data_IF_832963721287
#
_entry.id   IF_832963721287
#
_cell.length_a   1.000
_cell.length_b   1.000
_cell.length_c   1.000
_cell.angle_alpha   90.00
_cell.angle_beta   90.00
_cell.angle_gamma   90.00
#
_symmetry.space_group_name_H-M   'P 1'
#
loop_
_entity.id
_entity.type
_entity.pdbx_description
1 polymer ?
#
# COMPACT_ATOMS: atom_id res chain seq x y z
N UNK A 1 -56.70 -29.65 45.72
CA UNK A 1 -56.27 -28.05 45.40
C UNK A 1 -54.51 -28.65 44.90
N UNK A 2 -54.90 -28.53 43.74
CA UNK A 2 -53.05 -29.06 42.64
C UNK A 2 -52.46 -27.41 43.29
N UNK A 3 -51.44 -26.87 43.52
CA UNK A 3 -50.62 -26.05 43.35
C UNK A 3 -49.93 -26.28 42.22
N UNK A 4 -50.07 -25.44 40.56
CA UNK A 4 -48.99 -25.05 39.39
C UNK A 4 -48.23 -23.87 40.40
N UNK A 5 -46.81 -24.60 40.26
CA UNK A 5 -45.73 -23.60 40.23
C UNK A 5 -45.49 -23.21 38.57
N UNK A 6 -45.34 -21.86 38.88
CA UNK A 6 -45.30 -21.31 37.40
C UNK A 6 -43.30 -20.94 37.83
N UNK A 7 -42.68 -21.69 36.92
CA UNK A 7 -41.13 -21.40 36.58
C UNK A 7 -41.11 -20.74 35.40
N UNK A 8 -40.68 -18.74 35.98
CA UNK A 8 -40.62 -17.99 35.25
C UNK A 8 -38.85 -18.48 34.47
N UNK A 9 -39.06 -18.87 33.32
CA UNK A 9 -37.80 -18.47 32.41
C UNK A 9 -36.96 -17.15 32.24
N UNK A 10 -36.13 -16.40 33.04
CA UNK A 10 -35.92 -15.38 32.30
C UNK A 10 -34.62 -15.89 31.05
N UNK A 11 -35.54 -15.35 29.99
CA UNK A 11 -34.64 -15.46 28.49
C UNK A 11 -33.58 -13.87 28.86
N UNK A 12 -32.40 -14.76 29.25
CA UNK A 12 -31.05 -13.58 28.92
C UNK A 12 -31.08 -13.49 27.60
N UNK A 13 -31.53 -12.05 27.37
CA UNK A 13 -30.75 -11.73 26.13
C UNK A 13 -29.10 -11.05 25.76
N UNK A 14 -28.96 -11.74 24.99
CA UNK A 14 -27.46 -11.76 24.88
C UNK A 14 -26.89 -10.29 24.36
N UNK A 15 -27.05 -9.26 25.13
CA UNK A 15 -26.18 -8.01 24.62
C UNK A 15 -25.46 -7.64 24.27
N UNK A 16 -25.78 -7.20 22.51
CA UNK A 16 -24.28 -7.05 21.98
C UNK A 16 -23.05 -6.24 22.16
N UNK A 17 -22.66 -7.60 22.76
CA UNK A 17 -21.15 -6.71 23.05
C UNK A 17 -20.46 -5.79 21.60
N UNK A 18 -21.07 -4.60 22.56
CA UNK A 18 -20.23 -3.10 21.35
C UNK A 18 -18.89 -4.06 21.69
N UNK A 19 -17.44 -3.68 20.56
CA UNK A 19 -16.48 -3.71 20.46
C UNK A 19 -15.80 -3.02 21.04
N UNK A 20 -14.78 -3.46 21.52
CA UNK A 20 -13.91 -3.08 22.80
C UNK A 20 -13.48 -2.39 23.10
N UNK A 21 -12.66 -1.02 23.52
CA UNK A 21 -12.09 0.38 23.45
C UNK A 21 -10.76 0.26 22.31
N UNK A 22 -10.19 0.53 22.06
CA UNK A 22 -9.13 0.19 21.33
C UNK A 22 -7.78 0.64 22.26
N UNK A 23 -8.08 1.24 22.88
CA UNK A 23 -7.19 1.89 24.38
C UNK A 23 -7.10 0.63 24.96
N UNK A 24 -7.57 -0.72 24.87
CA UNK A 24 -7.63 -1.22 26.10
C UNK A 24 -6.46 -2.48 25.41
N UNK A 25 -6.41 -2.17 24.06
CA UNK A 25 -5.21 -2.81 23.47
C UNK A 25 -3.69 -2.85 24.10
N UNK A 26 -2.60 -3.52 24.31
CA UNK A 26 -1.40 -3.63 24.46
C UNK A 26 -0.68 -2.15 23.87
N UNK A 27 -0.40 -1.11 24.09
CA UNK A 27 0.26 0.15 22.93
C UNK A 27 -0.58 0.09 21.74
N UNK A 28 -1.30 1.16 21.88
CA UNK A 28 -1.90 1.34 20.63
C UNK A 28 -1.59 2.47 20.43
N UNK A 29 -1.39 2.41 18.57
CA UNK A 29 -0.88 3.32 17.92
C UNK A 29 -1.89 3.75 16.37
N UNK A 30 -2.54 4.61 16.37
CA UNK A 30 -3.78 5.14 15.55
C UNK A 30 -3.28 5.50 14.25
N UNK A 31 -3.49 4.54 13.43
CA UNK A 31 -3.21 4.75 11.78
C UNK A 31 -4.19 5.29 10.88
N UNK A 32 -4.29 6.50 10.34
CA UNK A 32 -4.71 6.58 8.60
C UNK A 32 -4.03 6.23 7.58
N UNK A 33 -4.61 5.57 7.08
CA UNK A 33 -3.63 4.74 5.60
C UNK A 33 -4.65 4.31 4.73
N UNK A 34 -3.75 4.32 4.03
CA UNK A 34 -4.25 3.71 2.45
C UNK A 34 -5.01 2.62 1.99
N UNK A 35 -5.95 2.26 1.52
CA UNK A 35 -6.51 0.96 1.64
C UNK A 35 -5.43 -0.11 0.99
N UNK A 36 -3.96 0.22 -0.11
CA UNK A 36 -3.39 -0.38 -0.65
C UNK A 36 -2.09 -0.96 0.33
N UNK A 37 -2.37 0.14 1.48
CA UNK A 37 -1.48 -0.62 2.79
C UNK A 37 -2.45 -1.51 3.90
N UNK A 38 -3.43 -1.77 3.72
CA UNK A 38 -3.71 -3.15 4.44
C UNK A 38 -2.80 -4.24 5.01
N UNK A 39 -2.45 -4.79 3.72
CA UNK A 39 -1.94 -6.26 3.69
C UNK A 39 -0.62 -6.29 4.39
N UNK A 40 0.57 -4.66 4.36
CA UNK A 40 1.56 -4.32 5.13
C UNK A 40 1.04 -4.12 6.46
N UNK A 41 -0.16 -3.55 6.90
CA UNK A 41 -0.65 -3.10 7.94
C UNK A 41 -0.72 -4.85 9.37
N UNK A 42 -1.16 -5.59 8.07
CA UNK A 42 -1.74 -7.24 8.62
C UNK A 42 -0.83 -7.54 9.66
N UNK A 43 0.59 -7.50 8.19
CA UNK A 43 1.71 -8.51 8.57
C UNK A 43 2.65 -7.83 9.35
N UNK A 44 2.64 -6.66 9.25
CA UNK A 44 3.49 -5.73 10.67
C UNK A 44 2.83 -5.76 11.45
N UNK A 45 1.84 -5.81 11.80
CA UNK A 45 0.54 -5.51 12.78
C UNK A 45 0.85 -6.74 13.81
N UNK A 46 0.67 -8.13 12.90
CA UNK A 46 1.33 -9.03 13.78
C UNK A 46 2.33 -9.54 14.35
N UNK A 47 3.50 -9.27 13.62
CA UNK A 47 4.72 -9.14 14.06
C UNK A 47 4.92 -7.98 14.72
N UNK A 48 4.43 -7.39 15.47
CA UNK A 48 4.75 -6.17 16.01
C UNK A 48 4.23 -6.12 17.57
N UNK A 49 2.49 -6.91 17.80
CA UNK A 49 2.32 -7.86 18.65
C UNK A 49 2.81 -8.90 19.21
N UNK A 50 3.30 -9.36 18.74
CA UNK A 50 4.33 -10.84 19.16
C UNK A 50 5.79 -10.48 19.26
N UNK A 51 6.19 -9.30 18.92
CA UNK A 51 7.76 -8.93 18.93
C UNK A 51 7.68 -8.34 20.78
N UNK A 52 8.66 -9.60 21.81
CA UNK A 52 8.47 -9.05 22.70
C UNK A 52 9.30 -8.42 23.46
N UNK A 53 10.31 -7.81 22.83
CA UNK A 53 11.19 -6.88 23.00
C UNK A 53 10.04 -5.48 23.18
N UNK A 54 9.57 -5.32 22.02
CA UNK A 54 8.47 -4.00 22.48
C UNK A 54 6.85 -4.45 21.55
N UNK A 55 6.26 -4.72 21.95
CA UNK A 55 4.72 -5.24 21.79
C UNK A 55 4.14 -3.83 20.88
N UNK A 56 3.71 -3.55 20.10
CA UNK A 56 3.04 -2.79 19.53
C UNK A 56 2.10 -3.51 18.82
N UNK A 57 0.24 -2.27 19.09
CA UNK A 57 -0.42 -2.78 18.39
C UNK A 57 -1.13 -1.56 17.45
N UNK A 58 -0.87 -1.71 16.32
CA UNK A 58 -1.06 -1.29 15.30
C UNK A 58 -3.07 -0.87 14.92
N UNK A 59 -3.59 -0.09 15.62
CA UNK A 59 -4.72 0.27 14.93
C UNK A 59 -5.29 1.77 13.90
N UNK A 60 -6.21 0.81 13.06
CA UNK A 60 -5.77 1.34 11.89
C UNK A 60 -7.51 1.65 11.28
N UNK A 61 -7.48 2.87 9.88
CA UNK A 61 -8.45 3.24 9.72
C UNK A 61 -8.10 3.32 7.93
N UNK A 62 -8.49 2.87 6.85
CA UNK A 62 -8.12 3.24 5.56
C UNK A 62 -8.87 4.34 5.05
N UNK A 63 -8.32 5.47 4.22
CA UNK A 63 -8.87 6.02 3.26
C UNK A 63 -8.48 6.17 2.05
N UNK A 64 -7.96 7.17 1.32
CA UNK A 64 -7.49 8.07 0.36
C UNK A 64 -6.37 8.98 0.93
N UNK A 65 -5.16 8.71 -0.14
CA UNK A 65 -3.90 9.24 0.20
C UNK A 65 -4.44 10.86 1.02
N UNK A 66 -4.91 11.79 -0.48
CA UNK A 66 -5.32 12.89 0.20
C UNK A 66 -6.32 12.98 1.51
N UNK A 67 -6.98 12.58 1.79
CA UNK A 67 -7.68 12.57 2.84
C UNK A 67 -6.78 12.49 3.96
N UNK A 68 -5.64 11.05 3.94
CA UNK A 68 -5.37 11.11 5.20
C UNK A 68 -3.96 12.24 5.54
N UNK A 69 -3.56 12.67 4.56
CA UNK A 69 -2.63 13.91 4.53
C UNK A 69 -3.41 14.92 4.96
N UNK A 70 -4.56 15.02 4.52
CA UNK A 70 -5.39 16.77 5.15
C UNK A 70 -5.20 15.99 6.49
N UNK A 71 -5.85 14.87 6.82
CA UNK A 71 -6.28 15.03 8.31
C UNK A 71 -4.81 14.95 9.65
N UNK A 72 -3.85 14.60 8.90
CA UNK A 72 -2.81 14.45 9.70
C UNK A 72 -2.54 16.19 9.53
N UNK A 73 -2.35 16.50 8.37
CA UNK A 73 -1.97 18.42 8.14
C UNK A 73 -3.00 19.33 9.24
N UNK A 74 -3.65 18.72 8.76
CA UNK A 74 -4.98 19.75 10.18
C UNK A 74 -5.19 19.06 11.15
N UNK A 75 -4.40 18.14 11.76
CA UNK A 75 -4.96 17.32 13.39
C UNK A 75 -6.15 17.17 13.53
N UNK A 76 -6.84 16.60 12.11
CA UNK A 76 -8.47 16.68 12.56
C UNK A 76 -8.75 15.06 13.17
N UNK A 77 -9.30 15.05 14.29
CA UNK A 77 -9.44 13.30 14.86
C UNK A 77 -10.51 12.64 14.03
N UNK A 78 -10.10 11.37 14.12
CA UNK A 78 -10.59 10.22 13.89
C UNK A 78 -11.69 10.46 14.45
N UNK A 79 -13.07 10.07 13.64
CA UNK A 79 -14.46 10.09 14.82
C UNK A 79 -14.34 9.12 16.11
N UNK A 80 -14.67 9.85 16.75
CA UNK A 80 -15.48 9.15 18.15
C UNK A 80 -16.38 7.70 18.39
N UNK A 81 -16.09 6.46 18.51
CA UNK A 81 -16.72 5.42 18.81
C UNK A 81 -16.44 4.57 17.53
N UNK A 82 -15.58 5.20 16.42
CA UNK A 82 -15.44 4.79 15.32
C UNK A 82 -14.97 3.37 15.45
N UNK A 83 -15.22 2.11 14.89
CA UNK A 83 -14.53 0.81 14.64
C UNK A 83 -13.51 1.04 13.47
N UNK A 84 -12.17 0.93 14.20
CA UNK A 84 -10.79 0.85 13.77
C UNK A 84 -10.32 -0.91 13.58
N UNK A 85 -9.55 -0.82 12.98
CA UNK A 85 -9.23 -2.34 12.83
C UNK A 85 -7.41 -2.71 13.47
N UNK A 86 -7.38 -3.50 13.77
CA UNK A 86 -6.20 -4.26 14.21
C UNK A 86 -6.35 -5.69 14.48
N UNK A 87 -5.25 -6.44 14.44
CA UNK A 87 -4.88 -8.07 14.59
C UNK A 87 -4.33 -8.25 15.17
N UNK A 88 -4.96 -9.71 15.62
CA UNK A 88 -4.78 -10.45 17.10
C UNK A 88 -3.00 -10.80 17.05
N UNK A 89 -2.81 -11.04 18.17
CA UNK A 89 -1.66 -11.47 18.72
C UNK A 89 -1.66 -12.96 18.28
N UNK A 90 -0.40 -13.91 18.61
CA UNK A 90 -0.41 -15.21 18.43
C UNK A 90 -0.92 -16.14 19.36
N UNK A 91 -0.98 -15.18 20.98
CA UNK A 91 -1.54 -15.50 22.11
C UNK A 91 -3.10 -15.34 22.01
N UNK A 92 -3.82 -14.38 21.12
CA UNK A 92 -5.23 -14.33 21.02
C UNK A 92 -5.74 -15.13 19.58
N UNK A 93 -4.90 -15.26 19.01
CA UNK A 93 -5.61 -16.12 17.79
C UNK A 93 -4.24 -17.19 17.14
N UNK A 94 -4.32 -18.18 17.26
CA UNK A 94 -2.75 -18.82 16.34
C UNK A 94 -3.27 -19.23 14.99
N UNK A 95 -4.36 -18.60 14.61
CA UNK A 95 -4.94 -19.34 13.43
C UNK A 95 -4.73 -18.39 12.36
N UNK A 96 -4.84 -17.18 13.07
CA UNK A 96 -4.73 -16.05 11.92
C UNK A 96 -3.91 -15.74 11.12
N UNK A 97 -4.09 -15.72 10.24
CA UNK A 97 -3.10 -15.29 9.08
C UNK A 97 -3.57 -13.93 8.27
N UNK A 98 -2.31 -13.64 7.24
CA UNK A 98 -2.45 -12.19 6.69
C UNK A 98 -3.62 -12.22 5.81
N UNK A 99 -4.64 -13.51 5.43
CA UNK A 99 -5.49 -12.94 4.37
C UNK A 99 -6.89 -13.06 5.20
N UNK A 100 -6.58 -13.78 6.17
CA UNK A 100 -7.79 -13.39 7.60
C UNK A 100 -8.59 -12.66 7.65
N UNK A 101 -9.59 -11.92 8.24
CA UNK A 101 -10.27 -10.47 8.57
C UNK A 101 -9.40 -10.36 9.47
N UNK A 102 -9.25 -8.75 9.29
CA UNK A 102 -9.21 -7.65 10.72
C UNK A 102 -9.99 -7.94 11.96
N UNK A 103 -9.73 -7.65 12.96
CA UNK A 103 -10.30 -7.23 14.32
C UNK A 103 -11.15 -6.04 14.29
N UNK A 104 -12.40 -5.51 15.01
CA UNK A 104 -12.66 -4.31 15.37
C UNK A 104 -12.22 -3.84 16.47
N UNK A 105 -11.56 -2.37 17.09
CA UNK A 105 -11.95 -1.86 18.34
C UNK A 105 -12.95 -0.41 17.93
N UNK A 106 -13.35 -0.31 18.62
CA UNK A 106 -13.91 1.71 19.06
C UNK A 106 -12.65 2.87 19.64
N UNK A 107 -12.65 3.64 18.28
CA UNK A 107 -11.95 4.88 18.63
C UNK A 107 -12.12 5.25 19.85
N UNK A 108 -11.56 6.33 20.77
CA UNK A 108 -11.84 7.02 22.13
C UNK A 108 -13.19 7.72 21.68
N UNK A 109 -14.51 7.85 22.98
CA UNK A 109 -15.40 8.91 22.43
C UNK A 109 -15.25 10.57 21.51
N UNK A 110 -14.10 10.75 22.31
CA UNK A 110 -13.73 11.85 21.94
C UNK A 110 -13.38 12.36 20.48
N UNK A 111 -12.74 11.23 20.08
CA UNK A 111 -11.98 10.95 18.91
C UNK A 111 -10.71 10.06 19.22
N UNK A 112 -9.67 10.65 18.16
CA UNK A 112 -8.11 10.38 18.32
C UNK A 112 -7.57 11.33 17.10
N UNK A 113 -6.80 11.96 17.42
CA UNK A 113 -5.95 12.64 16.13
C UNK A 113 -4.93 11.20 15.79
N UNK A 114 -4.66 10.77 14.53
CA UNK A 114 -3.70 9.99 14.06
C UNK A 114 -2.23 10.16 14.60
N UNK A 115 -1.75 9.03 15.34
CA UNK A 115 -0.44 9.33 15.15
C UNK A 115 0.58 9.07 14.30
N UNK A 116 -0.31 8.56 13.33
CA UNK A 116 0.76 8.05 11.69
C UNK A 116 -0.32 8.38 10.83
N UNK A 117 0.23 9.45 9.64
CA UNK A 117 -0.59 8.96 8.50
C UNK A 117 0.38 8.64 7.18
N UNK A 118 -0.52 7.64 6.36
CA UNK A 118 0.30 7.60 5.34
C UNK A 118 -0.46 7.95 3.91
N UNK A 119 0.46 8.44 3.03
CA UNK A 119 0.25 9.01 1.40
C UNK A 119 1.07 7.32 0.59
N UNK A 120 0.22 7.12 -0.42
CA UNK A 120 1.05 6.27 -1.04
C UNK A 120 1.55 7.06 -2.64
N UNK A 121 1.81 8.03 -2.77
CA UNK A 121 2.57 9.40 -3.11
C UNK A 121 2.92 10.36 -3.05
N UNK A 122 3.79 11.34 -3.63
CA UNK A 122 3.78 12.53 -3.36
C UNK A 122 3.35 13.61 -2.87
N UNK A 123 3.05 14.25 -1.39
CA UNK A 123 2.07 15.00 -1.20
C UNK A 123 1.40 16.12 -1.63
N UNK A 124 2.53 16.29 -2.66
CA UNK A 124 2.47 17.47 -3.45
C UNK A 124 1.32 17.27 -4.69
N UNK A 125 1.16 16.14 -5.05
CA UNK A 125 0.35 15.64 -5.69
C UNK A 125 -1.64 15.91 -5.19
N UNK A 126 -1.65 16.22 -3.86
CA UNK A 126 -3.22 16.43 -3.15
C UNK A 126 -2.98 17.72 -2.66
N UNK A 127 -2.04 18.50 -2.42
CA UNK A 127 -2.13 19.81 -2.25
C UNK A 127 -0.70 20.26 -2.22
N UNK A 128 -0.96 22.33 -2.39
CA UNK A 128 -0.04 22.61 -2.70
C UNK A 128 0.55 23.12 -0.98
N UNK A 129 -0.04 23.13 -0.22
CA UNK A 129 0.47 23.52 1.29
C UNK A 129 1.75 22.64 1.31
N UNK A 130 3.12 23.50 2.15
CA UNK A 130 4.15 22.67 2.42
C UNK A 130 3.60 21.69 4.25
N UNK A 131 4.01 20.57 4.23
CA UNK A 131 3.67 20.19 5.61
C UNK A 131 3.91 21.29 6.44
N UNK A 132 2.79 21.20 7.71
CA UNK A 132 2.65 21.89 9.05
C UNK A 132 4.40 21.54 9.75
N UNK A 133 5.26 22.86 10.29
CA UNK A 133 6.26 22.52 11.04
C UNK A 133 6.03 21.36 11.97
N UNK A 134 4.86 21.02 12.63
CA UNK A 134 4.64 19.94 13.73
C UNK A 134 4.43 18.21 12.97
N UNK A 135 4.09 18.38 11.42
CA UNK A 135 4.41 16.94 11.04
C UNK A 135 6.04 16.83 10.02
N UNK A 136 6.24 15.46 10.29
CA UNK A 136 7.71 15.09 9.43
C UNK A 136 7.06 14.24 8.64
N UNK A 137 8.22 14.21 7.57
CA UNK A 137 8.02 13.09 6.03
C UNK A 137 8.57 12.31 6.71
N UNK A 138 8.77 10.83 6.05
CA UNK A 138 9.50 9.88 6.07
C UNK A 138 9.14 8.96 4.91
N UNK A 139 10.29 8.63 3.73
CA UNK A 139 9.61 7.96 2.81
C UNK A 139 10.13 6.48 3.08
N UNK A 140 8.94 6.30 2.69
CA UNK A 140 9.23 4.41 2.95
C UNK A 140 8.93 3.38 1.80
N UNK A 141 8.72 2.18 1.32
CA UNK A 141 8.94 1.39 0.29
C UNK A 141 7.93 1.76 -1.02
N UNK A 142 8.25 2.11 -2.33
CA UNK A 142 8.05 2.06 -3.33
C UNK A 142 6.47 1.09 -3.79
N UNK A 143 5.66 1.64 -4.22
CA UNK A 143 4.33 0.84 -4.87
C UNK A 143 4.15 1.31 -5.88
N UNK A 144 3.94 0.59 -6.91
CA UNK A 144 3.24 0.72 -8.18
C UNK A 144 2.06 0.67 -8.47
N UNK A 145 1.60 0.98 -9.70
CA UNK A 145 0.02 1.11 -9.79
C UNK A 145 -0.03 0.55 -11.70
N UNK A 146 -0.97 -0.43 -11.86
CA UNK A 146 -1.31 -1.21 -12.77
C UNK A 146 -2.68 -0.68 -13.35
N UNK A 147 -2.43 -0.64 -15.43
CA UNK A 147 -3.72 -0.82 -15.52
C UNK A 147 -3.80 -2.85 -15.48
N UNK A 148 -5.29 -2.83 -15.23
CA UNK A 148 -5.63 -4.64 -15.23
C UNK A 148 -6.82 -4.52 -16.09
N UNK A 149 -6.84 -5.92 -16.50
CA UNK A 149 -7.57 -6.55 -17.73
C UNK A 149 -8.16 -8.28 -17.14
N UNK A 150 -9.96 -8.35 -17.16
CA UNK A 150 -9.66 -9.60 -16.87
C UNK A 150 -9.05 -10.71 -17.41
N UNK A 151 -8.69 -12.19 -17.30
CA UNK A 151 -7.81 -12.75 -17.60
C UNK A 151 -8.17 -13.09 -19.39
N UNK A 152 -9.52 -13.10 -19.41
CA UNK A 152 -10.16 -13.53 -20.90
C UNK A 152 -9.65 -12.77 -21.78
N UNK A 153 -9.03 -11.26 -21.47
CA UNK A 153 -8.86 -10.59 -22.32
C UNK A 153 -7.34 -10.38 -23.49
N UNK A 154 -7.24 -10.47 -24.41
CA UNK A 154 -6.53 -10.75 -25.07
C UNK A 154 -5.05 -9.38 -25.15
N UNK A 155 -5.88 -8.26 -24.57
CA UNK A 155 -4.69 -7.06 -24.52
C UNK A 155 -3.61 -7.19 -23.52
N UNK A 156 -2.62 -6.92 -24.26
CA UNK A 156 -1.18 -7.15 -23.62
C UNK A 156 -0.55 -6.01 -23.23
N UNK A 157 -0.87 -4.17 -23.80
CA UNK A 157 -0.19 -3.49 -23.65
C UNK A 157 -1.18 -2.41 -24.24
N UNK A 158 -0.24 -1.01 -23.45
CA UNK A 158 -1.72 0.42 -23.99
C UNK A 158 0.05 1.16 -23.72
N UNK A 159 -0.50 2.17 -24.60
CA UNK A 159 0.99 3.35 -24.95
C UNK A 159 0.10 4.37 -23.79
N UNK A 160 0.54 5.66 -23.81
CA UNK A 160 0.46 6.35 -23.40
C UNK A 160 -0.40 7.60 -23.92
N UNK A 161 -0.48 7.62 -25.66
CA UNK A 161 -1.53 7.96 -26.26
C UNK A 161 -2.82 7.52 -26.00
N UNK A 162 -2.89 6.12 -25.96
CA UNK A 162 -4.32 5.29 -26.05
C UNK A 162 -4.84 5.79 -24.42
N UNK A 163 -4.14 5.76 -24.03
CA UNK A 163 -4.52 5.90 -22.50
C UNK A 163 -5.13 7.32 -22.23
N UNK A 164 -4.43 8.13 -22.80
CA UNK A 164 -4.67 9.52 -22.18
C UNK A 164 -6.50 9.45 -23.37
N UNK A 165 -6.78 9.24 -24.44
CA UNK A 165 -7.70 9.59 -24.96
C UNK A 165 -8.96 8.05 -24.31
N UNK A 166 -8.31 6.84 -24.28
CA UNK A 166 -9.26 6.41 -23.06
C UNK A 166 -9.85 6.98 -21.77
N UNK A 167 -9.05 7.09 -21.00
CA UNK A 167 -9.54 8.08 -19.19
C UNK A 167 -9.70 9.16 -19.78
N UNK A 168 -9.42 10.13 -20.67
CA UNK A 168 -9.54 11.62 -21.22
C UNK A 168 -10.94 11.60 -21.87
N UNK A 169 -10.83 10.94 -23.05
CA UNK A 169 -12.35 11.21 -24.07
C UNK A 169 -13.39 10.42 -23.64
N UNK A 170 -12.97 9.06 -22.90
CA UNK A 170 -13.74 7.96 -23.39
C UNK A 170 -13.97 7.55 -24.32
N UNK A 171 -15.34 7.19 -25.02
CA UNK A 171 -16.37 7.00 -26.30
C UNK A 171 -15.64 7.97 -27.33
N UNK A 172 -15.01 9.53 -26.97
CA UNK A 172 -14.91 10.07 -27.63
C UNK A 172 -13.34 9.86 -28.33
N UNK A 173 -12.42 9.20 -27.86
CA UNK A 173 -11.63 8.55 -28.15
C UNK A 173 -11.40 7.93 -28.88
N UNK A 174 -12.31 7.40 -29.38
CA UNK A 174 -12.26 5.80 -30.45
C UNK A 174 -11.34 4.89 -30.48
N UNK A 175 -10.79 4.59 -28.78
CA UNK A 175 -9.68 3.73 -28.66
C UNK A 175 -10.30 2.36 -28.60
N UNK A 176 -10.42 1.72 -29.72
CA UNK A 176 -10.92 0.16 -29.37
C UNK A 176 -9.59 -0.86 -28.60
N UNK A 177 -10.14 -1.54 -27.63
CA UNK A 177 -11.54 -2.16 -27.65
C UNK A 177 -12.06 -0.96 -26.35
N UNK A 178 -11.49 0.12 -26.26
CA UNK A 178 -11.68 0.82 -24.08
C UNK A 178 -12.56 1.68 -25.10
N UNK A 179 -13.96 1.55 -25.55
CA UNK A 179 -14.71 2.76 -25.86
C UNK A 179 -15.57 2.73 -24.84
N UNK A 180 -16.58 1.29 -24.60
CA UNK A 180 -17.34 1.79 -23.18
C UNK A 180 -16.76 2.17 -22.23
N UNK A 181 -17.02 3.42 -21.82
CA UNK A 181 -17.50 4.38 -20.29
C UNK A 181 -17.48 3.12 -19.39
N UNK A 182 -18.95 2.70 -18.97
CA UNK A 182 -18.99 1.67 -17.88
C UNK A 182 -18.41 0.48 -17.96
N UNK A 183 -17.17 0.00 -18.85
CA UNK A 183 -16.31 -1.11 -18.71
C UNK A 183 -14.86 -0.37 -18.20
N UNK A 184 -15.00 0.68 -18.05
CA UNK A 184 -13.40 1.35 -17.26
C UNK A 184 -13.59 1.32 -15.92
N UNK A 185 -12.85 1.15 -15.01
CA UNK A 185 -13.30 0.89 -13.60
C UNK A 185 -12.07 1.77 -12.85
N UNK A 186 -12.63 2.63 -12.69
CA UNK A 186 -11.23 3.94 -11.79
C UNK A 186 -11.89 4.09 -10.76
N UNK A 187 -10.67 4.67 -9.94
CA UNK A 187 -10.86 5.21 -8.15
C UNK A 187 -11.36 6.60 -8.31
N UNK A 188 -11.84 6.90 -7.02
CA UNK A 188 -12.41 8.28 -6.41
C UNK A 188 -10.98 9.21 -6.73
N UNK A 189 -11.20 10.37 -6.61
CA UNK A 189 -10.26 11.36 -6.87
C UNK A 189 -9.38 11.65 -5.76
N UNK A 190 -9.63 10.90 -4.92
CA UNK A 190 -8.63 11.30 -3.35
C UNK A 190 -7.76 10.16 -3.59
N UNK A 191 -7.76 8.95 -4.19
CA UNK A 191 -7.05 7.99 -4.24
C UNK A 191 -5.00 8.02 -5.13
N UNK A 192 -4.68 7.27 -4.60
CA UNK A 192 -3.34 7.63 -5.36
C UNK A 192 -3.08 7.31 -6.30
N UNK A 193 -4.05 5.70 -6.12
CA UNK A 193 -4.30 4.99 -7.67
C UNK A 193 -4.59 5.86 -8.80
N UNK A 194 -5.56 6.34 -8.66
CA UNK A 194 -6.11 7.31 -9.82
C UNK A 194 -5.10 8.39 -9.95
N UNK A 195 -4.66 9.14 -8.71
CA UNK A 195 -3.78 10.24 -8.85
C UNK A 195 -2.64 10.22 -9.97
N UNK A 196 -1.75 8.74 -9.23
CA UNK A 196 -0.69 8.65 -9.68
C UNK A 196 -0.69 8.20 -11.63
N UNK A 197 -1.86 7.54 -11.81
CA UNK A 197 -2.29 7.24 -13.20
C UNK A 197 -2.17 8.90 -13.89
N UNK A 198 -3.31 9.51 -13.34
CA UNK A 198 -3.39 10.86 -13.37
C UNK A 198 -2.08 11.58 -14.16
N UNK A 199 -1.19 12.02 -13.47
CA UNK A 199 -0.08 12.39 -13.36
C UNK A 199 0.60 11.88 -14.69
N UNK A 200 0.65 10.52 -14.83
CA UNK A 200 1.46 9.96 -15.69
C UNK A 200 1.06 9.53 -17.24
N UNK A 201 -0.17 9.84 -17.65
CA UNK A 201 -0.75 9.74 -18.16
C UNK A 201 -1.60 11.93 -19.51
N UNK A 202 -0.89 12.28 -17.87
CA UNK A 202 -1.43 14.42 -18.12
C UNK A 202 -2.97 14.06 -18.32
N UNK A 203 -3.72 13.21 -17.83
CA UNK A 203 -5.04 14.14 -17.65
C UNK A 203 -5.40 13.83 -16.33
N UNK A 204 -6.04 15.66 -16.10
CA UNK A 204 -6.46 15.68 -14.31
C UNK A 204 -7.29 14.42 -13.56
N UNK A 205 -7.47 14.38 -12.89
CA UNK A 205 -8.43 13.22 -12.02
C UNK A 205 -9.96 13.51 -11.85
N UNK A 206 -10.15 14.75 -12.27
CA UNK A 206 -11.39 14.71 -11.90
C UNK A 206 -11.96 14.84 -13.71
N UNK A 207 -11.11 14.77 -14.75
CA UNK A 207 -11.62 14.53 -15.82
C UNK A 207 -12.23 13.28 -16.22
N UNK A 208 -10.80 12.20 -15.51
CA UNK A 208 -10.96 10.57 -15.71
C UNK A 208 -12.86 10.45 -16.34
N UNK A 209 -12.75 9.17 -17.52
CA UNK A 209 -14.14 8.94 -18.14
C UNK A 209 -14.18 7.40 -17.56
N UNK A 210 -15.33 7.06 -17.11
CA UNK A 210 -14.96 5.33 -16.00
C UNK A 210 -15.97 5.84 -14.86
N UNK A 211 -16.42 4.78 -14.27
CA UNK A 211 -17.41 3.89 -13.47
C UNK A 211 -16.35 4.19 -11.77
N UNK A 212 -16.37 5.02 -10.95
CA UNK A 212 -15.16 5.26 -9.62
C UNK A 212 -15.96 4.53 -9.07
N UNK A 213 -14.61 3.91 -8.19
CA UNK A 213 -15.08 2.99 -7.09
C UNK A 213 -14.27 3.45 -5.77
N UNK A 214 -14.71 3.42 -4.75
CA UNK A 214 -13.62 3.86 -3.47
C UNK A 214 -12.87 2.90 -2.82
N UNK A 215 -12.89 1.35 -2.98
CA UNK A 215 -11.77 0.62 -2.85
C UNK A 215 -11.46 -0.34 -3.83
N UNK A 216 -10.15 -0.82 -4.09
CA UNK A 216 -9.84 -1.84 -4.93
C UNK A 216 -10.43 -2.93 -4.83
N UNK A 217 -11.09 -3.65 -4.06
CA UNK A 217 -12.03 -4.70 -4.05
C UNK A 217 -13.25 -4.47 -4.77
N UNK A 218 -13.59 -3.10 -4.86
CA UNK A 218 -14.43 -3.07 -6.20
C UNK A 218 -14.53 -3.20 -7.61
N UNK A 219 -12.95 -2.38 -7.79
CA UNK A 219 -12.94 -2.54 -9.30
C UNK A 219 -12.49 -3.91 -9.33
N UNK A 220 -11.54 -4.72 -8.55
CA UNK A 220 -11.28 -6.08 -8.76
C UNK A 220 -12.67 -7.01 -9.40
N UNK A 221 -13.65 -6.52 -8.29
CA UNK A 221 -15.28 -7.36 -8.87
C UNK A 221 -15.90 -7.05 -10.02
N UNK A 222 -15.56 -5.54 -10.43
CA UNK A 222 -16.07 -5.44 -11.36
C UNK A 222 -15.19 -6.05 -13.00
N UNK A 223 -13.85 -5.98 -12.40
CA UNK A 223 -12.90 -6.47 -13.58
C UNK A 223 -13.61 -7.91 -13.92
N UNK A 224 -13.83 -8.98 -12.97
CA UNK A 224 -14.02 -10.37 -12.82
C UNK A 224 -15.29 -10.33 -12.99
N UNK A 225 -15.97 -9.63 -12.55
CA UNK A 225 -17.68 -9.73 -13.50
C UNK A 225 -18.15 -9.29 -14.23
N UNK A 226 -17.11 -8.54 -15.46
CA UNK A 226 -17.43 -7.93 -16.80
C UNK A 226 -17.76 -9.20 -17.75
N UNK A 227 -18.78 -8.86 -18.56
CA UNK A 227 -19.45 -9.65 -19.62
C UNK A 227 -18.43 -9.54 -20.67
N UNK A 228 -18.07 -8.54 -20.75
CA UNK A 228 -16.87 -8.02 -22.11
C UNK A 228 -15.75 -7.39 -22.03
N UNK A 229 -14.81 -8.69 -21.93
CA UNK A 229 -13.49 -8.67 -20.92
C UNK A 229 -12.16 -7.39 -21.98
N UNK A 230 -12.92 -8.11 -23.29
CA UNK A 230 -12.03 -6.97 -24.20
C UNK A 230 -11.80 -6.04 -23.72
N UNK A 231 -13.37 -5.14 -23.59
CA UNK A 231 -13.60 -3.65 -23.73
C UNK A 231 -13.54 -3.22 -22.07
N UNK A 232 -13.23 -3.93 -21.28
CA UNK A 232 -13.08 -4.03 -19.49
C UNK A 232 -11.41 -3.83 -19.12
N UNK A 233 -11.27 -2.62 -18.41
CA UNK A 233 -9.84 -2.17 -17.82
C UNK A 233 -10.07 -1.35 -16.98
N UNK A 234 -9.21 -1.63 -15.87
CA UNK A 234 -9.59 -0.89 -14.70
C UNK A 234 -7.86 -0.54 -13.89
N UNK A 235 -7.75 0.72 -12.88
CA UNK A 235 -6.81 0.70 -12.14
C UNK A 235 -6.67 0.08 -10.87
N UNK A 236 -5.44 -0.50 -10.37
CA UNK A 236 -5.10 -1.16 -9.62
C UNK A 236 -3.91 -1.06 -8.82
N UNK A 237 -3.30 -0.92 -7.37
CA UNK A 237 -1.87 -0.86 -7.10
C UNK A 237 -1.37 -2.38 -7.55
N UNK A 238 0.06 -2.74 -7.96
CA UNK A 238 0.55 -3.48 -8.07
C UNK A 238 0.77 -4.81 -6.95
N UNK A 239 0.52 -4.01 -5.17
CA UNK A 239 0.23 -5.35 -4.86
C UNK A 239 -0.79 -6.02 -4.16
N UNK A 240 -2.13 -5.36 -4.82
CA UNK A 240 -3.60 -6.12 -5.25
C UNK A 240 -3.75 -7.05 -6.29
N UNK A 241 -3.22 -6.71 -7.27
CA UNK A 241 -2.48 -7.37 -8.63
C UNK A 241 -1.86 -8.41 -8.59
N UNK A 242 -0.54 -8.60 -8.06
CA UNK A 242 0.05 -9.43 -7.56
C UNK A 242 -0.55 -10.66 -6.45
N UNK A 243 -1.73 -11.13 -5.84
CA UNK A 243 -2.39 -11.83 -5.34
C UNK A 243 -3.59 -11.99 -6.24
N UNK A 244 -3.71 -11.47 -7.43
CA UNK A 244 -4.80 -11.72 -8.49
C UNK A 244 -4.25 -12.37 -9.91
N UNK A 245 -3.00 -12.98 -9.84
CA UNK A 245 -2.47 -12.98 -11.05
C UNK A 245 -3.03 -14.60 -11.91
N UNK A 246 -3.99 -15.23 -11.19
CA UNK A 246 -4.75 -16.43 -11.97
C UNK A 246 -6.56 -15.70 -12.16
N UNK A 247 -6.65 -14.51 -12.40
CA UNK A 247 -7.44 -14.02 -12.57
C UNK A 247 -7.95 -12.62 -13.70
N UNK A 248 -6.91 -11.89 -13.39
CA UNK A 248 -6.63 -10.59 -14.00
C UNK A 248 -4.98 -10.90 -14.64
N UNK A 249 -5.31 -10.30 -16.21
CA UNK A 249 -3.69 -10.28 -16.18
C UNK A 249 -3.35 -8.26 -16.48
N UNK A 250 -2.46 -7.89 -16.35
CA UNK A 250 -2.05 -6.40 -16.73
C UNK A 250 -1.30 -6.09 -17.70
N UNK A 251 -1.80 -4.95 -18.38
CA UNK A 251 -1.04 -4.29 -19.82
C UNK A 251 0.20 -3.60 -19.43
N UNK A 252 1.29 -4.10 -20.29
CA UNK A 252 2.69 -3.41 -20.57
C UNK A 252 2.21 -1.79 -20.63
N UNK A 253 3.28 -0.71 -19.74
CA UNK A 253 3.01 0.48 -20.16
C UNK A 253 4.00 1.20 -20.54
N UNK A 254 3.46 1.99 -22.69
CA UNK A 254 4.57 2.47 -23.11
C UNK A 254 4.43 4.44 -22.50
N UNK A 255 5.35 4.19 -22.01
CA UNK A 255 5.35 5.70 -20.75
C UNK A 255 5.61 6.60 -22.23
N UNK A 256 5.26 8.07 -21.89
CA UNK A 256 5.59 9.02 -22.87
C UNK A 256 7.14 9.17 -22.99
N UNK A 257 7.24 9.21 -24.75
CA UNK A 257 8.37 8.96 -25.05
C UNK A 257 9.84 7.73 -24.98
N UNK A 258 8.98 6.82 -25.07
CA UNK A 258 9.88 5.50 -24.98
C UNK A 258 9.64 4.63 -26.22
N UNK A 259 10.20 3.98 -26.53
CA UNK A 259 10.23 2.95 -27.70
C UNK A 259 9.37 1.94 -27.15
N UNK A 260 9.30 1.01 -26.52
CA UNK A 260 8.69 0.00 -25.86
C UNK A 260 7.86 0.27 -24.68
N UNK A 261 6.64 -0.90 -24.47
CA UNK A 261 5.82 -1.17 -23.28
C UNK A 261 6.54 -1.91 -22.06
N UNK A 262 6.73 -1.67 -21.20
CA UNK A 262 6.96 -2.31 -20.17
C UNK A 262 6.02 -3.12 -19.18
N UNK A 263 6.31 -3.88 -18.47
CA UNK A 263 5.15 -4.26 -17.11
C UNK A 263 6.08 -3.92 -16.15
N UNK A 264 5.93 -3.77 -14.84
CA UNK A 264 6.03 -3.55 -13.32
C UNK A 264 7.11 -4.20 -13.09
N UNK A 265 7.17 -5.59 -13.71
CA UNK A 265 8.06 -6.65 -13.61
C UNK A 265 9.18 -6.63 -14.59
N UNK A 266 10.07 -7.52 -14.39
CA UNK A 266 10.83 -7.82 -15.94
C UNK A 266 10.03 -8.57 -17.02
N UNK A 267 8.95 -9.21 -16.62
CA UNK A 267 8.19 -10.21 -17.57
C UNK A 267 6.38 -9.70 -16.76
N UNK A 268 5.76 -10.53 -17.62
CA UNK A 268 4.56 -10.72 -17.01
C UNK A 268 4.11 -11.70 -16.19
N UNK A 269 4.86 -11.96 -15.87
CA UNK A 269 4.97 -13.70 -14.87
C UNK A 269 5.61 -13.10 -14.10
N UNK A 270 7.03 -12.60 -14.02
CA UNK A 270 8.04 -12.38 -12.48
C UNK A 270 7.35 -11.17 -11.81
N UNK A 271 7.93 -11.30 -10.56
CA UNK A 271 7.32 -10.16 -9.67
C UNK A 271 8.60 -9.38 -8.89
N UNK A 272 9.00 -9.32 -9.53
CA UNK A 272 10.98 -8.55 -9.09
C UNK A 272 10.84 -7.49 -9.45
N UNK A 273 9.72 -6.58 -9.53
CA UNK A 273 9.24 -5.09 -10.13
C UNK A 273 10.51 -4.32 -10.61
N UNK A 274 11.70 -5.38 -11.83
CA UNK A 274 12.91 -5.03 -12.25
C UNK A 274 12.71 -3.17 -13.17
N UNK A 275 11.30 -3.48 -13.88
CA UNK A 275 11.49 -2.16 -14.29
C UNK A 275 10.65 -1.53 -13.40
N UNK A 276 10.17 -1.33 -12.70
CA UNK A 276 10.01 -0.31 -11.45
C UNK A 276 11.54 0.16 -11.13
N UNK A 277 12.25 -0.54 -10.64
CA UNK A 277 13.35 -0.55 -9.82
C UNK A 277 14.23 0.13 -10.92
N UNK A 278 14.48 0.04 -12.17
CA UNK A 278 15.38 0.74 -12.78
C UNK A 278 14.84 1.76 -13.74
N UNK A 279 13.31 2.64 -13.53
CA UNK A 279 12.69 3.11 -14.05
C UNK A 279 12.42 2.98 -15.98
N UNK A 280 12.20 1.76 -16.08
CA UNK A 280 11.72 1.49 -17.25
C UNK A 280 10.40 1.64 -17.20
N UNK A 281 9.43 0.94 -15.90
CA UNK A 281 8.04 1.54 -15.78
C UNK A 281 7.72 2.68 -14.53
N UNK A 282 7.50 3.52 -15.74
CA UNK A 282 6.93 4.68 -14.68
C UNK A 282 5.75 5.25 -13.73
N UNK A 283 4.98 4.39 -13.72
CA UNK A 283 3.85 4.27 -13.16
C UNK A 283 4.04 4.07 -11.18
N UNK A 284 4.38 4.68 -10.57
CA UNK A 284 5.36 4.24 -9.12
C UNK A 284 5.35 5.60 -8.44
N UNK A 285 5.11 5.43 -6.80
CA UNK A 285 5.18 6.71 -5.89
C UNK A 285 6.28 5.62 -4.58
N UNK A 286 7.22 6.57 -4.33
CA UNK A 286 7.69 5.74 -3.28
C UNK A 286 6.00 6.26 -1.74
N UNK A 287 5.73 5.23 -0.71
CA UNK A 287 4.81 5.65 0.07
C UNK A 287 5.61 6.87 1.06
N UNK A 288 4.72 7.89 1.71
CA UNK A 288 5.37 8.77 2.51
C UNK A 288 4.32 8.72 3.89
N UNK A 289 5.01 8.38 4.53
CA UNK A 289 4.72 8.33 6.38
C UNK A 289 4.92 9.90 7.19
N UNK A 290 3.93 9.68 7.39
CA UNK A 290 4.05 10.99 8.44
C UNK A 290 3.97 10.90 9.52
N UNK A 291 4.44 11.83 11.09
CA UNK A 291 4.40 11.47 11.95
C UNK A 291 4.00 12.98 12.77
N UNK A 292 3.36 12.98 13.43
CA UNK A 292 3.52 14.16 14.55
C UNK A 292 4.79 14.42 15.37
N UNK A 293 5.47 15.47 15.50
CA UNK A 293 6.69 16.37 16.20
C UNK A 293 6.62 17.17 17.00
N UNK A 294 7.29 17.53 18.15
CA UNK A 294 7.05 19.08 19.15
C UNK A 294 7.42 20.03 18.45
N UNK A 295 7.57 20.97 19.08
CA UNK A 295 8.07 22.37 18.67
C UNK A 295 9.65 22.16 18.52
N UNK A 296 10.45 21.32 19.23
CA UNK A 296 12.07 21.06 18.91
C UNK A 296 11.73 19.90 17.63
N UNK A 297 11.10 19.44 16.98
CA UNK A 297 11.35 18.44 15.84
C UNK A 297 11.24 16.67 16.79
N UNK A 298 11.17 16.81 17.79
CA UNK A 298 11.09 15.11 18.22
C UNK A 298 9.63 14.75 17.73
N UNK A 299 9.74 13.34 17.93
CA UNK A 299 8.83 12.63 17.68
C UNK A 299 7.30 12.61 18.92
N UNK A 300 6.06 12.95 18.71
CA UNK A 300 5.44 13.46 19.71
C UNK A 300 4.95 12.13 20.05
N UNK A 301 4.98 10.72 19.55
CA UNK A 301 4.85 9.45 20.28
C UNK A 301 6.11 8.50 19.68
N UNK A 302 7.17 8.16 20.28
CA UNK A 302 8.01 7.56 20.19
C UNK A 302 7.92 5.86 19.54
N UNK A 303 7.15 5.46 20.25
CA UNK A 303 6.56 4.44 19.30
C UNK A 303 5.72 4.13 17.55
N UNK A 304 5.12 5.29 17.66
CA UNK A 304 5.05 6.03 16.09
C UNK A 304 5.99 5.77 15.23
N UNK A 305 7.04 6.73 15.59
CA UNK A 305 8.55 7.18 15.16
C UNK A 305 9.27 5.28 14.66
N UNK A 306 9.66 5.01 15.92
CA UNK A 306 10.01 3.47 15.63
C UNK A 306 9.13 2.42 14.57
N UNK A 307 7.65 2.75 14.46
CA UNK A 307 7.03 2.15 13.52
C UNK A 307 7.50 2.42 12.13
N UNK A 308 7.55 3.90 11.88
CA UNK A 308 7.85 4.42 10.52
C UNK A 308 9.30 4.05 10.23
N UNK A 309 10.19 4.29 11.12
CA UNK A 309 11.86 3.43 10.84
C UNK A 309 11.96 2.47 10.43
N UNK A 310 10.65 1.44 11.24
CA UNK A 310 11.08 -0.19 10.56
C UNK A 310 10.51 0.31 8.98
N UNK A 311 9.59 0.87 8.61
CA UNK A 311 8.88 0.97 7.36
C UNK A 311 9.95 1.29 6.58
N UNK A 312 10.41 2.00 7.04
CA UNK A 312 11.57 3.17 6.10
C UNK A 312 13.14 2.11 5.70
N UNK A 313 13.11 1.02 6.33
CA UNK A 313 14.03 -0.07 6.13
C UNK A 313 15.39 0.94 7.23
N UNK A 314 14.91 1.25 8.15
CA UNK A 314 16.15 1.56 8.97
C UNK A 314 16.35 1.06 10.19
N UNK A 315 17.56 1.18 10.74
CA UNK A 315 17.51 0.34 12.01
C UNK A 315 16.49 1.17 13.24
N UNK A 316 16.34 0.09 14.12
CA UNK A 316 15.41 0.42 15.25
C UNK A 316 16.24 0.22 16.73
N UNK A 317 16.01 0.74 17.81
CA UNK A 317 16.21 0.26 19.36
C UNK A 317 14.90 -0.16 20.08
N UNK A 318 14.78 -1.05 20.27
CA UNK A 318 14.87 -2.41 20.20
C UNK A 318 14.99 -3.04 19.28
N UNK A 319 15.97 -3.82 18.54
CA UNK A 319 15.80 -4.13 17.47
C UNK A 319 14.78 -5.40 17.33
N UNK A 320 14.50 -5.63 16.21
CA UNK A 320 13.72 -6.46 15.64
C UNK A 320 13.63 -7.95 15.65
N UNK A 321 13.10 -9.26 15.61
CA UNK A 321 13.61 -10.68 15.53
C UNK A 321 12.60 -11.41 14.25
N UNK A 322 12.41 -10.23 13.27
CA UNK A 322 11.86 -10.32 12.03
C UNK A 322 12.36 -9.72 10.70
N UNK A 323 12.25 -10.00 9.79
CA UNK A 323 12.83 -9.54 8.19
C UNK A 323 11.67 -8.49 7.69
N UNK A 324 11.62 -6.95 7.95
CA UNK A 324 11.16 -5.90 7.45
C UNK A 324 11.04 -5.90 5.78
N UNK A 325 12.21 -6.65 4.94
CA UNK A 325 12.70 -6.61 3.72
C UNK A 325 11.55 -7.26 3.20
N UNK A 326 11.44 -8.75 3.64
CA UNK A 326 10.55 -9.77 3.28
C UNK A 326 9.33 -9.29 3.56
N UNK A 327 8.69 -8.65 4.35
CA UNK A 327 7.53 -8.31 4.80
C UNK A 327 6.98 -7.29 3.54
N UNK A 328 7.72 -6.19 3.26
CA UNK A 328 7.44 -5.29 1.64
C UNK A 328 7.31 -6.41 0.34
N UNK A 329 8.67 -7.25 0.50
CA UNK A 329 8.19 -8.03 -0.45
C UNK A 329 7.48 -8.83 -1.13
N UNK A 330 7.00 -9.45 0.04
CA UNK A 330 5.48 -10.19 0.53
C UNK A 330 4.39 -9.31 0.04
N UNK A 331 4.40 -8.29 -0.02
CA UNK A 331 2.74 -7.38 -0.14
C UNK A 331 3.46 -6.67 -1.53
N UNK A 332 4.29 -7.06 -2.28
CA UNK A 332 3.88 -6.43 -3.61
C UNK A 332 5.18 -5.02 -3.86
N UNK A 333 5.41 -5.03 -2.35
CA UNK A 333 6.36 -3.27 -2.34
C UNK A 333 7.19 -3.12 -2.93
N UNK A 334 8.30 -2.26 -3.30
CA UNK A 334 9.75 -2.15 -3.22
C UNK A 334 10.59 -1.62 -1.91
N UNK A 335 11.30 -1.69 -1.34
CA UNK A 335 12.16 -1.78 -0.44
C UNK A 335 12.65 -0.32 -1.08
N UNK A 336 13.27 0.91 -0.33
CA UNK A 336 13.91 2.04 -1.22
C UNK A 336 15.39 1.60 -1.24
N UNK A 337 15.99 0.82 -0.68
CA UNK A 337 17.51 0.17 -0.51
C UNK A 337 17.45 -0.63 -1.89
N UNK A 338 16.21 -0.94 -3.10
CA UNK A 338 16.14 -1.94 -3.80
C UNK A 338 15.84 -0.93 -5.23
N UNK A 339 15.88 0.31 -4.93
CA UNK A 339 15.61 0.93 -6.09
C UNK A 339 16.75 1.85 -6.46
N UNK A 340 16.64 2.04 -8.02
CA UNK A 340 18.09 2.44 -8.81
C UNK A 340 17.74 4.15 -9.42
N UNK A 341 16.32 4.25 -9.40
CA UNK A 341 15.81 5.27 -9.47
C UNK A 341 15.26 6.49 -8.76
N UNK A 342 14.99 7.41 -8.47
CA UNK A 342 14.01 8.36 -7.93
C UNK A 342 13.70 9.66 -8.60
N UNK A 343 12.35 9.99 -7.58
CA UNK A 343 12.22 11.44 -8.32
C UNK A 343 11.54 12.24 -7.25
N UNK A 344 11.31 13.35 -7.51
CA UNK A 344 10.59 14.60 -6.34
C UNK A 344 9.16 14.90 -6.50
N UNK A 345 8.18 14.32 -7.32
CA UNK A 345 7.09 14.16 -7.50
C UNK A 345 6.34 13.45 -8.50
N UNK A 346 5.12 13.22 -8.61
CA UNK A 346 4.13 12.31 -9.46
C UNK A 346 4.47 12.71 -10.73
N UNK A 347 5.13 11.80 -11.66
CA UNK A 347 5.33 11.77 -12.97
C UNK A 347 6.44 13.05 -13.29
N UNK A 348 7.22 13.14 -12.61
CA UNK A 348 8.60 13.65 -12.29
C UNK A 348 9.68 13.39 -13.09
N UNK A 349 10.52 13.99 -13.19
CA UNK A 349 11.89 13.19 -14.42
C UNK A 349 12.39 12.39 -13.22
N UNK A 350 12.60 11.29 -13.49
CA UNK A 350 13.98 9.98 -13.41
C UNK A 350 14.75 10.54 -13.18
N UNK A 351 15.96 10.55 -11.82
CA UNK A 351 17.09 10.46 -11.82
C UNK A 351 17.72 9.21 -11.24
N UNK A 352 19.03 8.88 -11.87
CA UNK A 352 19.87 7.71 -11.17
C UNK A 352 19.68 8.21 -9.28
N UNK A 353 19.34 6.97 -8.96
CA UNK A 353 19.66 7.23 -7.15
C UNK A 353 19.87 5.29 -7.22
N UNK A 354 21.38 5.80 -6.17
CA UNK A 354 21.82 4.80 -5.64
C UNK A 354 21.57 4.90 -4.23
N UNK A 355 21.39 3.97 -3.55
CA UNK A 355 20.38 3.49 -2.07
C UNK A 355 22.29 3.87 -1.27
N UNK A 356 22.46 4.39 -0.01
CA UNK A 356 23.48 3.97 0.91
C UNK A 356 23.70 2.26 1.45
N UNK A 357 22.95 1.74 1.31
CA UNK A 357 22.62 0.09 1.47
C UNK A 357 21.70 -0.53 0.56
N UNK A 358 22.49 -0.65 -0.56
CA UNK A 358 21.95 -1.53 -1.59
C UNK A 358 21.37 -2.68 -0.90
N UNK A 359 20.05 -3.05 -1.51
CA UNK A 359 19.65 -4.65 -1.09
C UNK A 359 18.98 -5.35 -2.38
N UNK A 360 19.61 -4.97 -3.17
CA UNK A 360 18.99 -5.12 -5.13
C UNK A 360 18.84 -7.04 -4.96
N UNK A 361 20.12 -7.57 -4.37
CA UNK A 361 20.04 -9.30 -4.27
C UNK A 361 19.43 -9.54 -3.31
N UNK A 362 19.36 -9.10 -2.54
CA UNK A 362 18.42 -9.61 -1.41
C UNK A 362 16.98 -9.94 -1.77
N UNK A 363 16.18 -8.39 -1.92
CA UNK A 363 15.34 -8.25 -2.42
C UNK A 363 14.90 -9.60 -3.43
N UNK A 364 15.13 -9.54 -4.82
CA UNK A 364 15.31 -10.66 -5.67
C UNK A 364 15.08 -11.79 -5.08
N UNK A 365 15.92 -12.03 -4.54
CA UNK A 365 15.47 -13.74 -3.41
C UNK A 365 14.55 -13.75 -2.74
N UNK A 366 13.82 -12.92 -2.26
CA UNK A 366 12.45 -12.93 -1.84
C UNK A 366 11.59 -13.09 -2.38
N UNK A 367 11.60 -12.16 -4.16
CA UNK A 367 10.28 -12.12 -4.90
C UNK A 367 10.46 -13.47 -6.23
N UNK A 368 11.36 -13.77 -6.21
CA UNK A 368 11.79 -14.06 -7.77
C UNK A 368 13.38 -15.11 -7.50
N UNK A 369 13.98 -15.42 -8.66
CA UNK A 369 15.26 -16.20 -8.65
C UNK A 369 16.67 -14.89 -8.47
N UNK A 370 17.56 -15.28 -7.58
CA UNK A 370 18.44 -13.75 -8.01
C UNK A 370 19.64 -14.59 -8.69
N UNK A 371 20.48 -13.69 -9.63
CA UNK A 371 21.69 -14.55 -10.43
C UNK A 371 23.21 -14.03 -8.68
N UNK A 372 22.55 -13.36 -8.27
CA UNK A 372 23.63 -12.79 -7.11
C UNK A 372 24.44 -13.64 -6.51
N UNK A 373 25.98 -13.26 -6.21
CA UNK A 373 27.02 -14.48 -5.46
C UNK A 373 26.30 -14.08 -4.07
N UNK A 374 26.08 -15.33 -3.11
CA UNK A 374 25.60 -15.47 -1.83
C UNK A 374 27.03 -15.01 -1.24
N UNK A 375 27.20 -14.83 -0.34
CA UNK A 375 28.64 -14.66 0.60
C UNK A 375 28.55 -14.90 2.43
N UNK A 376 29.14 -14.70 2.82
CA UNK A 376 29.57 -15.17 4.59
C UNK A 376 30.38 -14.90 4.87
N UNK A 377 31.31 -14.60 6.21
CA UNK A 377 32.07 -14.02 6.76
C UNK A 377 33.43 -15.35 6.15
N UNK A 378 32.74 -16.85 5.48
CA UNK A 378 34.02 -17.11 5.39
C UNK A 378 34.27 -17.24 3.80
N UNK A 379 33.45 -16.70 2.99
CA UNK A 379 33.07 -16.24 1.56
C UNK A 379 33.16 -15.35 1.29
N UNK A 380 33.54 -14.39 1.56
CA UNK A 380 33.78 -12.65 0.92
C UNK A 380 33.13 -12.63 -0.36
N UNK A 381 32.83 -11.39 -0.82
CA UNK A 381 32.18 -11.42 -2.14
C UNK A 381 33.34 -10.97 -3.21
N UNK A 382 33.83 -10.87 -4.02
CA UNK A 382 34.58 -11.06 -5.06
C UNK A 382 34.45 -9.66 -5.72
N UNK A 383 33.45 -8.81 -5.73
CA UNK A 383 32.87 -7.58 -5.45
C UNK A 383 31.75 -7.25 -5.16
N UNK A 384 32.04 -5.70 -4.50
CA UNK A 384 30.67 -5.69 -3.93
C UNK A 384 30.99 -5.59 -2.19
N UNK A 385 29.82 -5.63 -1.63
CA UNK A 385 29.61 -5.87 0.02
C UNK A 385 28.86 -6.90 0.02
N UNK A 386 29.48 -7.62 1.11
CA UNK A 386 28.65 -8.77 1.69
C UNK A 386 27.51 -8.12 2.48
N UNK A 387 26.47 -8.27 2.05
CA UNK A 387 25.00 -7.39 2.98
C UNK A 387 23.95 -8.82 2.83
N UNK A 388 23.15 -9.09 4.18
CA UNK A 388 22.07 -10.36 3.75
C UNK A 388 22.60 -11.80 3.59
N UNK A 389 23.78 -12.09 3.46
CA UNK A 389 24.36 -13.03 2.81
C UNK A 389 24.39 -13.09 1.65
N UNK A 390 24.37 -11.80 0.49
CA UNK A 390 24.69 -11.61 -0.59
C UNK A 390 25.81 -10.10 -1.31
N UNK A 391 26.23 -10.48 -2.37
CA UNK A 391 27.11 -9.84 -2.59
C UNK A 391 26.57 -8.32 -3.39
N UNK A 392 26.02 -7.14 -2.69
CA UNK A 392 25.41 -6.43 -2.84
C UNK A 392 26.26 -5.13 -3.56
N UNK A 393 25.82 -4.15 -4.62
CA UNK A 393 26.81 -3.62 -5.23
C UNK A 393 26.83 -2.32 -4.42
N UNK A 394 28.15 -1.64 -4.43
CA UNK A 394 28.95 -0.53 -3.48
C UNK A 394 28.00 1.08 -3.89
#
# INVERSE_FOLDING_TARGET
MRWLLLLAVALAVPGSAGAAPCSDLPNPIYLQVGDTQTNLMKRLGRALRDNDAKPVTLVFKTAGSCVNIAQIYDATPIAGNENLQYVPSMAEDAAWTPTSPTLTCQAPAGGVVPDIANSALFNSACTTSPPPSTVTLTTGPTQAYVLAVPEASQQTAITFEEAYFVFGFGQLGQIIPWMDETQMFIRTVTKSTLLAWAANISVPADKWKGVRHDGSPMVVSSLTGSTSPEAAIGILGAEVYDGLRDTLNILAFRAKGQYAAYYPDSTSTSRDKKNVRDGHYTVWSPTIWMETVDGSGNPVKPDAHYVIQLIAGRSVTPAIDFDMQAMVAAVGLVPDCAMHVKRSFEGGKLSLYQPAEDCTCKYESLVDTTSCATCSPSQPCSSGVCRDGFCEVQ
#
